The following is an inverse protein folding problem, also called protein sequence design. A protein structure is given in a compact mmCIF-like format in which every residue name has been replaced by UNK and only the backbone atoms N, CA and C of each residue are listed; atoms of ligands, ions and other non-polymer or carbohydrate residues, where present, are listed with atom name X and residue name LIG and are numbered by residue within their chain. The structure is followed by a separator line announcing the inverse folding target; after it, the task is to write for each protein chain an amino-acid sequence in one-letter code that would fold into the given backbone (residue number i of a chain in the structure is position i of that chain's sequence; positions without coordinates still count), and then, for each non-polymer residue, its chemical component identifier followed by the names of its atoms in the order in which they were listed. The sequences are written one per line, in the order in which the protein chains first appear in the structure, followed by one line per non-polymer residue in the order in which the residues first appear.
data_IF_941841806167
#
_entry.id   IF_941841806167
#
_cell.length_a   1.000
_cell.length_b   1.000
_cell.length_c   1.000
_cell.angle_alpha   90.00
_cell.angle_beta   90.00
_cell.angle_gamma   90.00
#
_symmetry.space_group_name_H-M   'P 1'
#
loop_
_entity.id
_entity.type
_entity.pdbx_description
1 polymer ?
#
# COMPACT_ATOMS: atom_id res chain seq x y z
N UNK A 1 2.90 2.74 14.15
CA UNK A 1 1.95 3.73 13.20
C UNK A 1 1.80 3.01 11.93
N UNK A 2 0.68 1.75 11.64
CA UNK A 2 0.86 1.22 10.95
C UNK A 2 0.63 0.94 9.13
N UNK A 3 0.14 2.10 9.04
CA UNK A 3 -1.13 2.22 7.84
C UNK A 3 0.33 3.08 6.62
N UNK A 4 1.00 3.45 7.26
CA UNK A 4 1.97 3.95 6.10
C UNK A 4 3.12 3.28 5.68
N UNK A 5 3.48 2.98 4.08
CA UNK A 5 4.86 2.38 3.91
C UNK A 5 6.16 2.85 3.91
N UNK A 6 5.98 4.51 4.18
CA UNK A 6 6.74 5.45 3.73
C UNK A 6 6.37 6.85 4.02
N UNK A 7 7.22 7.57 5.07
CA UNK A 7 6.69 9.11 5.72
C UNK A 7 8.07 9.89 5.34
N UNK A 8 7.95 10.91 4.50
CA UNK A 8 8.57 12.41 4.49
C UNK A 8 8.39 13.09 5.35
N UNK A 9 9.13 13.79 6.05
CA UNK A 9 8.73 14.79 6.74
C UNK A 9 10.10 15.91 6.30
N UNK A 10 9.53 17.26 6.04
CA UNK A 10 10.60 18.47 6.04
C UNK A 10 11.04 18.90 7.56
N UNK A 11 12.14 19.88 6.65
CA UNK A 11 12.84 20.11 8.23
C UNK A 11 11.67 21.36 8.81
N UNK A 12 12.05 21.45 10.50
CA UNK A 12 10.81 22.05 11.12
C UNK A 12 11.86 22.03 12.82
N UNK A 13 11.37 23.48 13.09
CA UNK A 13 12.09 23.28 14.64
C UNK A 13 13.61 22.58 14.97
N UNK A 14 14.44 23.35 13.87
CA UNK A 14 16.13 22.78 13.98
C UNK A 14 16.10 21.10 13.45
N UNK A 15 14.93 20.52 13.21
CA UNK A 15 15.49 19.08 13.13
C UNK A 15 15.54 18.92 11.07
N UNK A 16 16.55 18.25 11.06
CA UNK A 16 16.49 18.33 9.18
C UNK A 16 15.97 17.62 8.46
N UNK A 17 15.61 17.66 6.96
CA UNK A 17 14.96 17.18 6.64
C UNK A 17 14.70 15.06 6.87
N UNK A 18 13.66 13.94 6.97
CA UNK A 18 13.70 12.69 6.75
C UNK A 18 12.85 12.52 5.80
N UNK A 19 13.44 10.89 5.53
CA UNK A 19 12.50 10.07 4.77
C UNK A 19 12.37 8.91 5.59
N UNK A 20 11.76 8.26 5.81
CA UNK A 20 11.40 7.03 6.36
C UNK A 20 10.63 5.88 5.72
N UNK A 21 11.10 4.84 5.59
CA UNK A 21 10.48 3.95 4.75
C UNK A 21 10.45 2.55 5.71
N UNK A 22 9.54 1.47 5.95
CA UNK A 22 9.17 0.41 6.83
C UNK A 22 10.72 -0.29 6.31
N UNK A 23 10.82 -1.61 7.13
CA UNK A 23 11.88 -2.65 7.20
C UNK A 23 11.51 -3.79 6.93
N UNK A 24 10.33 -3.74 7.20
CA UNK A 24 9.77 -5.47 6.30
C UNK A 24 9.06 -5.55 5.13
N UNK A 25 9.36 -4.55 4.14
CA UNK A 25 8.96 -4.30 3.13
C UNK A 25 10.16 -5.59 2.12
N UNK A 26 9.42 -6.52 0.88
CA UNK A 26 10.61 -6.70 0.04
C UNK A 26 11.52 -5.58 -0.78
N UNK A 27 12.31 -6.16 -1.52
CA UNK A 27 13.06 -5.35 -1.75
C UNK A 27 12.46 -4.73 -3.23
N UNK A 28 11.96 -4.98 -3.79
CA UNK A 28 11.25 -3.47 -4.95
C UNK A 28 10.29 -2.64 -3.90
N UNK A 29 9.39 -3.20 -3.13
CA UNK A 29 8.27 -2.31 -2.70
C UNK A 29 9.28 -1.25 -1.37
N UNK A 30 10.46 -1.63 -1.44
CA UNK A 30 11.57 -0.68 -0.51
C UNK A 30 11.93 0.58 -1.51
N UNK A 31 12.40 -0.25 -2.82
CA UNK A 31 12.83 0.79 -3.24
C UNK A 31 12.06 1.83 -4.14
N UNK A 32 10.83 1.27 -4.38
CA UNK A 32 9.32 2.07 -4.57
C UNK A 32 9.20 3.33 -3.49
N UNK A 33 8.82 2.52 -2.36
CA UNK A 33 8.34 3.32 -1.53
C UNK A 33 9.42 4.57 -1.41
N UNK A 34 11.15 4.10 -1.36
CA UNK A 34 12.22 5.08 -1.01
C UNK A 34 11.91 5.98 -2.15
N UNK A 35 11.78 5.61 -3.13
CA UNK A 35 11.89 6.86 -4.51
C UNK A 35 10.53 7.93 -4.06
N UNK A 36 9.81 7.30 -4.03
CA UNK A 36 8.18 8.07 -3.29
C UNK A 36 8.44 8.96 -2.47
N UNK A 37 9.32 8.89 -1.27
CA UNK A 37 9.54 9.54 -0.44
C UNK A 37 10.93 11.11 -0.54
N UNK A 38 11.53 10.06 -1.50
CA UNK A 38 12.80 11.30 -2.43
C UNK A 38 11.93 12.32 -2.95
N UNK A 39 10.82 11.71 -3.77
CA UNK A 39 10.41 12.39 -4.80
C UNK A 39 9.44 13.81 -3.65
N UNK A 40 8.61 13.17 -2.62
CA UNK A 40 8.41 14.30 -1.78
C UNK A 40 9.71 15.26 -1.63
N UNK A 41 10.59 15.07 -1.40
CA UNK A 41 11.87 16.32 -0.55
C UNK A 41 12.02 16.71 -1.87
N UNK A 42 12.74 16.24 -3.34
CA UNK A 42 12.66 16.70 -4.46
C UNK A 42 12.12 18.06 -4.37
N UNK A 43 10.49 17.72 -4.44
CA UNK A 43 9.90 18.75 -5.14
C UNK A 43 9.58 19.50 -4.20
N UNK A 44 9.93 19.03 -2.48
CA UNK A 44 9.87 20.45 -1.64
C UNK A 44 10.80 21.42 -1.48
N UNK A 45 12.15 20.97 -2.27
CA UNK A 45 13.55 21.21 -2.29
C UNK A 45 13.49 22.34 -3.23
N UNK A 46 12.96 21.49 -4.08
CA UNK A 46 13.13 22.59 -5.70
C UNK A 46 12.04 23.68 -5.85
N UNK A 47 10.57 23.31 -5.27
CA UNK A 47 9.65 24.47 -5.65
C UNK A 47 9.00 25.14 -4.27
N UNK A 48 9.88 25.00 -3.19
CA UNK A 48 9.69 26.04 -1.76
C UNK A 48 8.27 26.10 -1.01
N UNK A 49 7.56 25.59 -2.02
CA UNK A 49 5.93 25.92 -1.49
C UNK A 49 5.18 24.41 -1.92
N UNK A 50 4.53 23.62 -0.49
CA UNK A 50 3.73 22.47 -0.90
C UNK A 50 2.37 23.09 -1.63
N UNK A 51 2.29 22.92 -2.80
CA UNK A 51 1.12 23.37 -3.82
C UNK A 51 -0.14 22.29 -3.61
N UNK A 52 0.64 20.56 -3.82
CA UNK A 52 -0.11 19.79 -3.93
C UNK A 52 0.49 18.46 -3.61
N UNK A 53 0.19 17.66 -2.19
CA UNK A 53 0.47 16.07 -2.60
C UNK A 53 0.57 15.81 -3.94
N UNK A 54 1.56 14.84 -4.55
CA UNK A 54 1.49 14.30 -5.71
C UNK A 54 1.03 14.94 -7.21
N UNK A 55 0.61 16.27 -6.87
CA UNK A 55 0.73 17.13 -8.06
C UNK A 55 1.02 16.90 -9.22
N UNK A 56 1.75 17.98 -10.41
CA UNK A 56 2.47 17.59 -11.59
C UNK A 56 4.19 17.53 -11.37
N UNK A 57 4.48 18.56 -10.51
CA UNK A 57 5.90 18.48 -9.85
C UNK A 57 6.30 17.42 -8.94
N UNK A 58 5.30 16.71 -8.32
CA UNK A 58 6.04 15.38 -7.48
C UNK A 58 5.75 14.73 -8.31
N UNK A 59 4.99 14.26 -9.85
CA UNK A 59 4.92 13.38 -10.57
C UNK A 59 6.23 12.91 -11.18
N UNK A 60 6.59 14.61 -11.97
CA UNK A 60 7.46 15.04 -12.45
C UNK A 60 9.39 14.20 -12.39
N UNK A 61 9.14 14.55 -10.53
CA UNK A 61 10.11 14.24 -9.36
C UNK A 61 10.23 12.90 -9.78
N UNK A 62 9.13 12.09 -9.25
CA UNK A 62 8.78 10.46 -9.36
C UNK A 62 9.18 10.02 -10.26
N UNK A 63 8.86 10.50 -11.86
CA UNK A 63 9.19 9.62 -12.55
C UNK A 63 10.99 10.05 -13.24
N UNK A 64 10.96 11.17 -12.87
CA UNK A 64 12.95 11.55 -12.95
C UNK A 64 13.79 10.76 -12.13
N UNK A 65 13.09 10.41 -11.02
CA UNK A 65 13.80 9.55 -9.92
C UNK A 65 13.86 8.36 -10.20
N UNK A 66 12.85 7.87 -10.84
CA UNK A 66 13.04 6.26 -10.86
C UNK A 66 13.22 5.68 -12.40
N UNK A 67 13.66 6.89 -13.20
CA UNK A 67 13.74 6.23 -14.60
C UNK A 67 15.36 5.45 -14.64
N UNK A 68 16.21 5.96 -13.54
CA UNK A 68 17.53 5.19 -14.02
C UNK A 68 17.21 3.65 -13.55
N UNK A 69 16.13 3.48 -12.49
CA UNK A 69 15.68 2.27 -12.04
C UNK A 69 15.19 1.26 -12.87
N UNK A 70 14.23 1.76 -13.80
CA UNK A 70 13.55 1.27 -15.04
C UNK A 70 14.10 0.10 -15.97
N UNK A 71 14.45 -0.90 -15.45
CA UNK A 71 16.00 -1.70 -16.22
C UNK A 71 15.08 -2.90 -15.96
N UNK A 72 15.36 -3.85 -16.85
CA UNK A 72 15.23 -5.77 -16.40
C UNK A 72 16.28 -6.31 -15.70
N UNK A 73 17.62 -5.58 -15.29
CA UNK A 73 18.57 -5.17 -14.36
C UNK A 73 18.46 -5.09 -12.80
N UNK A 74 17.04 -4.37 -12.71
CA UNK A 74 16.50 -3.53 -11.41
C UNK A 74 15.43 -4.61 -10.96
N UNK A 75 13.94 -4.52 -12.17
CA UNK A 75 12.74 -4.80 -11.76
C UNK A 75 12.43 -6.28 -12.44
N UNK A 76 11.91 -7.26 -12.19
CA UNK A 76 11.53 -8.09 -13.49
C UNK A 76 10.54 -7.63 -14.37
N UNK A 77 10.05 -8.45 -15.16
CA UNK A 77 9.30 -7.83 -16.21
C UNK A 77 7.74 -7.57 -16.17
N UNK A 78 7.43 -8.36 -15.18
CA UNK A 78 5.75 -8.01 -14.77
C UNK A 78 5.55 -6.69 -14.10
N UNK A 79 6.70 -6.81 -12.81
CA UNK A 79 6.88 -5.41 -12.28
C UNK A 79 7.15 -4.01 -13.17
N UNK A 80 8.43 -3.89 -14.14
CA UNK A 80 8.48 -3.22 -14.80
C UNK A 80 7.33 -2.91 -15.62
N UNK A 81 6.63 -3.28 -16.55
CA UNK A 81 5.55 -3.09 -17.59
C UNK A 81 4.41 -2.42 -15.86
N UNK A 82 4.53 -3.26 -14.69
CA UNK A 82 2.97 -2.49 -13.79
C UNK A 82 3.84 -1.13 -13.43
N UNK A 83 4.94 -0.82 -12.69
CA UNK A 83 5.95 0.61 -12.67
C UNK A 83 5.72 1.34 -13.91
N UNK A 84 6.27 1.36 -15.02
CA UNK A 84 5.74 2.13 -16.45
C UNK A 84 4.29 2.57 -16.92
N UNK A 85 3.19 1.71 -16.33
CA UNK A 85 2.19 1.82 -16.64
C UNK A 85 1.60 3.13 -15.22
N UNK A 86 2.09 2.77 -13.66
CA UNK A 86 2.31 3.64 -13.08
C UNK A 86 2.40 4.83 -12.91
N UNK A 87 3.70 4.99 -13.55
CA UNK A 87 4.33 6.50 -13.67
C UNK A 87 3.86 7.48 -14.91
N UNK A 88 2.86 6.88 -15.47
CA UNK A 88 2.20 7.29 -16.64
C UNK A 88 1.37 8.14 -15.93
N UNK A 89 0.35 8.06 -14.64
CA UNK A 89 -0.51 8.79 -14.02
C UNK A 89 -0.17 8.13 -12.48
N UNK A 90 0.54 8.61 -12.14
CA UNK A 90 0.96 8.34 -10.28
C UNK A 90 -0.06 8.32 -9.52
N UNK A 91 -1.08 7.57 -8.85
CA UNK A 91 -2.01 8.42 -7.75
C UNK A 91 -1.32 8.50 -6.96
N UNK A 92 -1.54 9.44 -5.81
CA UNK A 92 -1.73 9.88 -4.77
C UNK A 92 -0.74 9.02 -3.21
N UNK A 93 -1.02 7.90 -3.72
CA UNK A 93 0.10 6.63 -2.96
C UNK A 93 0.01 5.42 -4.01
N UNK A 94 1.26 4.83 -3.78
CA UNK A 94 1.40 3.30 -4.47
C UNK A 94 0.41 2.05 -3.99
N UNK A 95 -0.29 2.76 -2.74
CA UNK A 95 -1.58 1.85 -1.85
C UNK A 95 -2.77 2.08 -2.91
N UNK A 96 -2.94 3.20 -4.00
CA UNK A 96 -3.95 3.43 -4.30
C UNK A 96 -3.91 2.78 -6.12
N UNK A 97 -2.69 2.53 -6.73
CA UNK A 97 -2.51 1.89 -7.45
C UNK A 97 -2.60 0.31 -6.98
N UNK A 98 -4.01 -0.29 -7.42
CA UNK A 98 -3.97 -1.86 -7.50
C UNK A 98 -3.23 -2.63 -7.85
N UNK A 99 -3.27 -2.27 -8.87
CA UNK A 99 -2.27 -2.76 -10.20
C UNK A 99 -0.82 -3.55 -9.92
N UNK A 100 0.14 -2.04 -9.46
CA UNK A 100 1.58 -1.71 -9.03
C UNK A 100 1.11 -2.85 -7.59
N UNK A 101 0.63 -2.43 -6.18
CA UNK A 101 0.24 -3.49 -5.18
C UNK A 101 0.24 -4.59 -5.30
N UNK A 102 -0.45 -5.50 -6.27
CA UNK A 102 -0.33 -6.83 -6.18
C UNK A 102 0.33 -7.61 -7.01
N UNK A 103 1.19 -6.30 -7.96
CA UNK A 103 2.51 -6.72 -8.55
C UNK A 103 3.50 -7.17 -7.57
N UNK A 104 3.82 -6.15 -7.00
CA UNK A 104 4.95 -6.26 -5.88
C UNK A 104 4.28 -7.05 -4.71
N UNK A 105 3.46 -7.71 -4.63
CA UNK A 105 3.16 -8.45 -3.12
C UNK A 105 3.32 -9.71 -3.77
N UNK A 106 3.58 -10.44 -4.62
CA UNK A 106 4.23 -11.28 -5.33
C UNK A 106 5.49 -11.72 -5.16
N UNK A 107 6.37 -10.51 -4.41
CA UNK A 107 7.45 -10.77 -4.41
C UNK A 107 7.97 -10.84 -2.65
N UNK A 108 6.94 -10.48 -2.02
CA UNK A 108 6.56 -11.35 -0.78
C UNK A 108 7.47 -12.46 -0.09
N UNK A 109 8.60 -12.32 0.97
CA UNK A 109 8.42 -13.91 1.31
C UNK A 109 7.93 -14.39 1.63
N UNK A 110 7.10 -14.20 2.62
CA UNK A 110 5.77 -14.69 3.26
C UNK A 110 4.41 -14.09 2.83
N UNK A 111 3.85 -14.70 1.66
CA UNK A 111 2.77 -14.03 0.84
C UNK A 111 1.32 -14.10 2.20
N UNK A 112 0.84 -13.38 2.55
CA UNK A 112 -0.41 -12.73 3.04
C UNK A 112 -1.30 -12.72 2.36
N UNK A 113 -2.66 -13.42 2.40
CA UNK A 113 -3.86 -13.38 1.48
C UNK A 113 -4.29 -11.61 1.62
N UNK A 114 -4.70 -11.43 0.44
CA UNK A 114 -5.80 -10.36 0.71
C UNK A 114 -7.38 -10.48 1.12
N UNK A 115 -7.55 -9.22 1.53
CA UNK A 115 -9.20 -9.76 2.30
C UNK A 115 -9.94 -9.92 1.07
N UNK A 116 -9.70 -9.80 -0.12
CA UNK A 116 -10.30 -10.26 -1.66
C UNK A 116 -10.28 -11.60 -1.93
N UNK A 117 -9.11 -11.93 -1.65
CA UNK A 117 -9.08 -13.11 -1.92
C UNK A 117 -9.56 -14.46 -1.03
N UNK A 118 -10.08 -14.38 -0.09
CA UNK A 118 -10.56 -14.95 1.08
C UNK A 118 -12.04 -15.03 1.09
N UNK A 119 -13.13 -16.13 1.14
CA UNK A 119 -14.04 -16.39 1.02
C UNK A 119 -15.27 -15.51 2.36
N UNK A 120 -16.21 -15.43 1.88
CA UNK A 120 -17.14 -14.68 2.83
C UNK A 120 -17.48 -15.56 3.80
N UNK A 121 -17.45 -15.03 5.06
CA UNK A 121 -17.43 -15.93 6.45
C UNK A 121 -16.64 -16.70 7.41
N UNK A 122 -15.39 -16.13 6.68
CA UNK A 122 -14.18 -16.76 6.82
C UNK A 122 -13.66 -15.43 8.17
N UNK A 123 -13.09 -16.16 9.03
CA UNK A 123 -12.43 -15.39 10.37
C UNK A 123 -11.18 -15.08 9.64
N UNK A 124 -10.71 -13.96 10.18
CA UNK A 124 -9.74 -13.75 10.28
C UNK A 124 -8.98 -12.58 11.44
N UNK A 125 -7.53 -12.25 10.93
CA UNK A 125 -6.91 -11.66 11.97
C UNK A 125 -6.31 -10.15 11.04
N UNK A 126 -6.65 -8.98 11.51
CA UNK A 126 -6.47 -7.60 11.26
C UNK A 126 -6.21 -6.68 12.24
N UNK A 127 -4.61 -6.10 11.89
CA UNK A 127 -4.46 -5.00 13.09
C UNK A 127 -4.76 -5.74 14.40
N UNK A 128 -4.31 -6.93 14.64
CA UNK A 128 -4.81 -7.32 16.07
C UNK A 128 -5.99 -7.26 17.07
N UNK A 129 -6.77 -7.92 15.82
CA UNK A 129 -8.23 -7.38 15.82
C UNK A 129 -8.93 -8.98 14.97
N UNK A 130 -9.55 -9.98 15.25
CA UNK A 130 -10.38 -10.54 15.25
C UNK A 130 -11.80 -10.31 14.52
N UNK A 131 -11.87 -10.58 12.62
CA UNK A 131 -12.76 -10.12 12.10
C UNK A 131 -13.89 -11.16 11.26
N UNK A 132 -14.64 -11.15 11.01
CA UNK A 132 -15.51 -12.41 10.10
C UNK A 132 -15.46 -11.38 8.57
N UNK A 133 -15.35 -11.74 7.18
CA UNK A 133 -15.32 -11.45 6.12
C UNK A 133 -17.18 -11.55 6.14
N UNK A 134 -17.48 -10.00 5.52
CA UNK A 134 -19.19 -10.06 5.12
C UNK A 134 -19.52 -9.79 3.90
N UNK A 135 -20.12 -9.50 3.28
CA UNK A 135 -20.38 -8.63 1.68
C UNK A 135 -19.43 -7.78 1.55
N UNK A 136 -19.14 -7.83 0.31
CA UNK A 136 -18.71 -6.39 -0.49
C UNK A 136 -19.27 -5.52 -0.98
N UNK A 137 -19.69 -4.28 -0.22
CA UNK A 137 -20.17 -2.72 -0.48
C UNK A 137 -19.38 -1.98 -0.78
N UNK A 138 -20.12 -1.26 -1.88
CA UNK A 138 -19.10 -0.46 -3.35
C UNK A 138 -17.49 -1.12 -3.22
N UNK A 139 -16.94 -0.04 -2.68
CA UNK A 139 -15.21 -0.80 -2.81
C UNK A 139 -14.84 -1.45 -2.15
N UNK A 140 -15.59 -1.75 -0.64
CA UNK A 140 -14.77 -2.22 0.64
C UNK A 140 -15.57 -3.70 1.18
N UNK A 141 -15.05 -4.53 1.89
CA UNK A 141 -15.97 -5.67 2.87
C UNK A 141 -16.48 -4.81 4.21
N UNK A 142 -17.36 -5.45 3.79
CA UNK A 142 -18.31 -5.09 5.59
C UNK A 142 -17.95 -6.18 6.01
N UNK A 143 -16.89 -6.35 7.47
CA UNK A 143 -16.47 -6.52 8.32
C UNK A 143 -16.69 -6.88 9.54
N UNK A 144 -17.39 -8.00 10.23
CA UNK A 144 -17.99 -7.80 11.58
C UNK A 144 -16.94 -8.46 12.98
N UNK A 145 -15.99 -7.07 13.23
CA UNK A 145 -15.19 -7.08 14.54
C UNK A 145 -15.78 -8.43 15.77
N UNK A 146 -14.94 -9.39 15.85
CA UNK A 146 -16.00 -10.33 16.43
C UNK A 146 -14.73 -9.98 18.43
N UNK A 147 -14.34 -8.58 18.64
CA UNK A 147 -13.64 -7.58 19.94
C UNK A 147 -15.00 -7.10 20.09
N UNK A 148 -15.47 -6.71 19.51
CA UNK A 148 -15.99 -5.19 20.07
C UNK A 148 -18.07 -5.56 19.15
N UNK A 149 -17.97 -6.37 18.26
CA UNK A 149 -19.45 -6.94 17.79
C UNK A 149 -19.65 -5.48 16.43
N UNK A 150 -18.91 -4.54 16.05
CA UNK A 150 -18.83 -3.97 14.91
C UNK A 150 -19.13 -3.79 13.78
N UNK A 151 -19.35 -3.41 13.01
CA UNK A 151 -18.97 -2.89 11.55
C UNK A 151 -17.93 -2.23 11.54
N UNK A 152 -17.14 -2.90 10.27
CA UNK A 152 -15.64 -2.05 9.81
C UNK A 152 -15.97 -1.90 8.39
N UNK A 153 -15.60 -1.64 7.67
CA UNK A 153 -15.20 -1.31 6.15
C UNK A 153 -13.95 -1.40 5.92
N UNK A 154 -13.35 -2.84 5.53
CA UNK A 154 -11.92 -3.14 5.38
C UNK A 154 -11.69 -2.76 4.24
N UNK A 155 -10.63 -2.36 3.48
CA UNK A 155 -10.06 -2.26 2.47
C UNK A 155 -9.63 -3.87 1.37
N UNK A 156 -10.30 -4.09 0.16
CA UNK A 156 -9.69 -4.87 -0.57
C UNK A 156 -8.48 -5.97 -0.30
N UNK A 157 -7.46 -4.46 -0.35
CA UNK A 157 -6.00 -4.72 -0.58
C UNK A 157 -5.58 -5.46 0.37
N UNK A 158 -6.51 -5.18 2.22
CA UNK A 158 -6.05 -5.33 3.21
C UNK A 158 -5.39 -6.72 3.71
N UNK A 159 -4.07 -6.74 3.92
CA UNK A 159 -3.53 -7.98 4.14
C UNK A 159 -4.27 -8.61 5.19
N UNK A 160 -4.35 -9.97 5.50
CA UNK A 160 -4.93 -10.06 6.28
C UNK A 160 -4.28 -11.45 7.02
N UNK A 161 -4.09 -12.55 7.86
CA UNK A 161 -4.14 -13.79 8.49
C UNK A 161 -5.12 -14.60 8.62
N UNK A 162 -5.92 -15.59 7.77
CA UNK A 162 -6.81 -16.55 8.31
C UNK A 162 -6.10 -17.36 9.27
N UNK A 163 -7.82 -17.12 9.94
CA UNK A 163 -7.77 -17.89 11.39
C UNK A 163 -8.92 -19.20 11.24
N UNK A 164 -10.04 -19.58 10.29
CA UNK A 164 -10.61 -20.49 9.82
C UNK A 164 -12.01 -20.10 9.97
N UNK A 165 -13.33 -20.81 9.85
CA UNK A 165 -14.32 -20.13 8.69
C UNK A 165 -15.42 -20.59 10.24
N UNK A 166 -16.32 -18.95 10.05
CA UNK A 166 -17.73 -20.18 10.93
C UNK A 166 -18.44 -20.48 10.17
N UNK A 167 -19.07 -21.46 10.81
CA UNK A 167 -19.99 -22.34 10.62
C UNK A 167 -21.11 -22.09 10.16
N UNK A 168 -21.59 -22.63 9.14
CA UNK A 168 -23.02 -21.99 8.70
C UNK A 168 -24.39 -22.20 9.58
N UNK A 169 -25.05 -21.47 9.70
CA UNK A 169 -25.75 -21.80 11.12
C UNK A 169 -26.98 -22.33 10.11
N UNK A 170 -27.46 -23.54 10.25
CA UNK A 170 -28.22 -24.43 9.87
C UNK A 170 -29.74 -23.33 10.27
N UNK A 171 -30.10 -23.56 9.55
CA UNK A 171 -31.59 -22.87 9.16
C UNK A 171 -32.09 -24.05 9.99
N UNK A 172 -33.00 -23.50 11.66
CA UNK A 172 -33.74 -24.66 12.16
C UNK A 172 -35.27 -23.73 11.76
#
# INVERSE_FOLDING_TARGET
RLTKLGDYRSASGGRPHRVSVNADLNIYAFLVTLIHEFAHYTTFVRHRRWTQPHGPHWKGEYARLMRPFLSRTVFPADLLRSLEKHLLDAPASSCQDQDLMRALKRYDAEPTPFLEDIPERTIFRFNNRLFVKGAQVRKRFKCRCLNDRRNYLIDPLAEVQVQGSMPARRAS
#
